data_IF_316704893785
#
_entry.id   IF_316704893785
#
_cell.length_a   1.000
_cell.length_b   1.000
_cell.length_c   1.000
_cell.angle_alpha   90.00
_cell.angle_beta   90.00
_cell.angle_gamma   90.00
#
_symmetry.space_group_name_H-M   'P 1'
#
loop_
_entity.id
_entity.type
_entity.pdbx_description
1 polymer ?
#
# COMPACT_ATOMS: atom_id res chain seq x y z
N UNK A 1 -22.19 -1.83 -1.11
CA UNK A 1 -22.18 -0.77 -1.97
C UNK A 1 -22.52 -1.38 -3.35
N UNK A 2 -22.08 -2.37 -4.21
CA UNK A 2 -22.22 -3.01 -5.42
C UNK A 2 -23.41 -4.24 -5.16
N UNK A 3 -24.17 -4.47 -4.58
CA UNK A 3 -25.39 -5.54 -4.21
C UNK A 3 -26.30 -4.90 -3.93
N UNK A 4 -26.75 -3.53 -3.50
CA UNK A 4 -27.51 -2.49 -3.78
C UNK A 4 -28.23 -2.23 -4.85
N UNK A 5 -26.93 -1.66 -5.40
CA UNK A 5 -27.16 -1.47 -6.92
C UNK A 5 -27.83 -2.02 -8.39
N UNK A 6 -27.02 -3.47 -7.82
CA UNK A 6 -27.80 -4.51 -8.75
C UNK A 6 -29.24 -5.07 -8.79
N UNK A 7 -29.26 -5.08 -7.21
CA UNK A 7 -30.79 -5.35 -6.80
C UNK A 7 -31.88 -4.70 -7.57
N UNK A 8 -31.93 -3.43 -7.96
CA UNK A 8 -32.65 -2.11 -8.57
C UNK A 8 -32.33 -1.83 -10.47
N UNK A 9 -31.50 -2.68 -10.61
CA UNK A 9 -31.24 -3.34 -12.54
C UNK A 9 -30.73 -2.39 -12.59
N UNK A 10 -29.72 -1.30 -12.27
CA UNK A 10 -28.96 -0.16 -12.25
C UNK A 10 -27.71 -0.90 -13.78
N UNK A 11 -27.71 0.18 -14.34
CA UNK A 11 -27.05 -0.31 -15.98
C UNK A 11 -25.41 0.00 -15.08
N UNK A 12 -24.13 -0.60 -16.06
CA UNK A 12 -23.12 -0.31 -15.24
C UNK A 12 -22.13 1.12 -15.39
N UNK A 13 -22.87 2.11 -16.19
CA UNK A 13 -22.69 3.37 -16.43
C UNK A 13 -23.16 4.23 -15.08
N UNK A 14 -24.27 4.08 -14.02
CA UNK A 14 -24.85 5.01 -13.14
C UNK A 14 -24.63 4.02 -12.11
N UNK A 15 -24.02 2.49 -11.85
CA UNK A 15 -23.53 1.89 -10.90
C UNK A 15 -21.76 2.86 -10.85
N UNK A 16 -21.42 2.79 -11.65
CA UNK A 16 -20.05 3.92 -11.83
C UNK A 16 -19.60 4.87 -11.26
N UNK A 17 -21.27 5.93 -11.39
CA UNK A 17 -20.98 7.23 -10.78
C UNK A 17 -21.48 7.34 -9.41
N UNK A 18 -22.49 6.20 -8.86
CA UNK A 18 -22.27 5.93 -7.15
C UNK A 18 -21.78 5.17 -6.83
N UNK A 19 -20.82 4.63 -7.32
CA UNK A 19 -19.34 4.04 -6.63
C UNK A 19 -18.27 4.92 -6.51
N UNK A 20 -17.99 5.86 -7.10
CA UNK A 20 -17.34 6.87 -8.01
C UNK A 20 -15.65 5.90 -8.08
N UNK A 21 -16.13 4.77 -8.95
CA UNK A 21 -15.42 3.26 -9.60
C UNK A 21 -15.06 3.89 -11.19
N UNK A 22 -14.54 3.23 -11.77
CA UNK A 22 -13.93 3.32 -13.48
C UNK A 22 -15.13 1.81 -13.76
N UNK A 23 -15.97 2.87 -14.72
CA UNK A 23 -16.93 2.01 -15.20
C UNK A 23 -16.59 0.24 -16.04
N UNK A 24 -15.39 0.36 -16.58
CA UNK A 24 -15.00 -0.90 -16.43
C UNK A 24 -15.08 -2.05 -15.50
N UNK A 25 -14.50 -1.20 -14.27
CA UNK A 25 -15.16 -2.20 -13.20
C UNK A 25 -16.54 -2.80 -12.96
N UNK A 26 -17.28 -1.89 -13.15
CA UNK A 26 -19.16 -1.81 -12.94
C UNK A 26 -19.48 -3.22 -14.06
N UNK A 27 -19.07 -3.18 -15.09
CA UNK A 27 -19.25 -4.11 -16.20
C UNK A 27 -18.67 -5.53 -15.56
N UNK A 28 -17.52 -5.49 -15.27
CA UNK A 28 -17.03 -6.74 -15.05
C UNK A 28 -17.82 -7.18 -13.70
N UNK A 29 -18.14 -6.22 -12.52
CA UNK A 29 -19.17 -6.72 -11.69
C UNK A 29 -20.34 -7.60 -12.12
N UNK A 30 -21.12 -6.52 -13.08
CA UNK A 30 -22.66 -6.86 -13.72
C UNK A 30 -22.30 -8.55 -14.23
N UNK A 31 -21.09 -8.59 -15.68
CA UNK A 31 -21.37 -9.94 -16.08
C UNK A 31 -21.47 -10.87 -14.98
N UNK A 32 -20.01 -11.13 -13.90
CA UNK A 32 -20.37 -12.20 -12.41
C UNK A 32 -21.54 -11.80 -12.34
N UNK A 33 -22.04 -10.95 -11.77
CA UNK A 33 -23.72 -11.09 -11.11
C UNK A 33 -24.44 -11.73 -12.22
N UNK A 34 -24.62 -11.66 -13.27
CA UNK A 34 -25.79 -12.27 -14.46
C UNK A 34 -25.57 -13.91 -14.44
N UNK A 35 -23.53 -13.77 -14.37
CA UNK A 35 -23.72 -15.20 -14.32
C UNK A 35 -23.63 -16.13 -13.15
N UNK A 36 -23.41 -15.83 -11.60
CA UNK A 36 -22.95 -16.67 -10.70
C UNK A 36 -24.17 -16.29 -9.86
N UNK A 37 -24.73 -15.28 -9.77
CA UNK A 37 -25.49 -14.61 -9.08
C UNK A 37 -24.87 -13.81 -7.83
N UNK A 38 -25.61 -14.09 -6.65
CA UNK A 38 -24.46 -13.41 -5.56
C UNK A 38 -23.13 -13.73 -5.18
N UNK A 39 -23.21 -15.05 -5.69
CA UNK A 39 -22.12 -15.80 -5.42
C UNK A 39 -20.94 -15.15 -6.55
N UNK A 40 -20.87 -14.61 -7.38
CA UNK A 40 -20.51 -13.92 -8.11
C UNK A 40 -19.85 -12.79 -7.68
N UNK A 41 -20.37 -12.15 -6.45
CA UNK A 41 -20.45 -10.76 -6.00
C UNK A 41 -19.10 -11.22 -5.17
N UNK A 42 -18.64 -12.09 -4.61
CA UNK A 42 -17.61 -12.51 -3.34
C UNK A 42 -16.10 -12.09 -4.62
N UNK A 43 -15.72 -11.33 -3.47
CA UNK A 43 -14.30 -10.68 -3.88
C UNK A 43 -13.11 -12.45 -3.80
N UNK A 44 -12.69 -12.55 -5.16
CA UNK A 44 -12.07 -13.16 -5.87
C UNK A 44 -10.65 -13.18 -5.06
N UNK A 45 -9.96 -14.36 -4.34
CA UNK A 45 -8.45 -13.96 -4.28
C UNK A 45 -7.57 -13.51 -5.08
N UNK A 46 -7.27 -12.15 -5.59
CA UNK A 46 -6.48 -11.89 -6.27
C UNK A 46 -5.05 -12.18 -6.46
N UNK A 47 -4.86 -12.69 -7.09
CA UNK A 47 -3.26 -13.47 -7.66
C UNK A 47 -2.63 -11.82 -7.30
N UNK A 48 -2.14 -11.82 -6.05
CA UNK A 48 -1.26 -10.55 -5.53
C UNK A 48 0.18 -10.89 -5.76
N UNK A 49 1.15 -10.10 -5.68
CA UNK A 49 2.43 -10.29 -5.78
C UNK A 49 2.96 -11.09 -5.03
N UNK A 50 2.80 -12.55 -4.73
CA UNK A 50 3.53 -13.23 -3.75
C UNK A 50 4.23 -13.06 -2.65
N UNK A 51 4.05 -12.99 -1.59
CA UNK A 51 4.97 -12.70 0.15
C UNK A 51 6.28 -12.66 -0.76
N UNK A 52 7.25 -11.35 -0.63
CA UNK A 52 8.65 -11.80 -0.84
C UNK A 52 9.62 -12.33 0.04
N UNK A 53 8.67 -12.73 1.06
CA UNK A 53 9.27 -12.96 2.56
C UNK A 53 9.24 -14.62 2.23
N UNK A 54 10.04 -15.30 1.81
CA UNK A 54 9.79 -16.71 2.21
C UNK A 54 9.58 -17.42 3.16
N UNK A 55 9.27 -18.33 3.34
CA UNK A 55 8.27 -18.92 4.50
C UNK A 55 9.86 -19.56 5.24
N UNK A 56 11.22 -20.48 5.02
CA UNK A 56 12.41 -20.34 4.84
C UNK A 56 12.82 -19.17 5.90
N UNK A 57 13.00 -18.11 5.02
CA UNK A 57 13.75 -17.22 5.98
C UNK A 57 12.88 -16.13 6.77
N UNK A 58 11.43 -16.78 6.48
CA UNK A 58 10.67 -16.20 7.73
C UNK A 58 11.01 -16.81 9.39
N UNK A 59 11.18 -18.66 9.00
CA UNK A 59 11.02 -19.21 9.98
C UNK A 59 12.66 -19.11 10.81
N UNK A 60 13.54 -18.45 9.91
CA UNK A 60 15.29 -18.12 10.16
C UNK A 60 15.28 -17.10 11.25
N UNK A 61 14.40 -16.07 10.22
CA UNK A 61 14.50 -14.93 11.41
C UNK A 61 13.66 -15.44 12.97
N UNK A 62 12.38 -15.86 12.80
CA UNK A 62 12.11 -16.01 13.95
C UNK A 62 12.92 -16.83 14.87
N UNK A 63 13.76 -17.56 14.59
CA UNK A 63 14.67 -18.71 15.40
C UNK A 63 15.76 -17.63 15.75
N UNK A 64 16.20 -16.46 15.25
CA UNK A 64 17.20 -15.77 15.76
C UNK A 64 16.92 -14.71 16.78
N UNK A 65 15.47 -14.85 17.47
CA UNK A 65 14.89 -14.35 18.54
C UNK A 65 14.86 -12.86 18.89
N UNK A 66 15.36 -12.11 17.84
CA UNK A 66 16.04 -10.18 17.84
C UNK A 66 14.49 -9.64 17.15
N UNK A 67 14.02 -10.47 16.33
CA UNK A 67 12.64 -9.53 15.58
C UNK A 67 11.36 -9.99 16.37
N UNK A 68 10.46 -8.98 15.70
CA UNK A 68 9.08 -9.42 16.24
C UNK A 68 7.99 -9.39 15.19
N UNK A 69 7.59 -9.88 14.64
CA UNK A 69 6.76 -9.86 13.44
C UNK A 69 5.22 -9.22 13.61
N UNK A 70 5.38 -8.05 13.51
CA UNK A 70 4.27 -7.45 13.31
C UNK A 70 3.59 -7.41 12.14
N UNK A 71 1.68 -7.62 12.79
CA UNK A 71 0.84 -8.05 11.78
C UNK A 71 -0.15 -6.28 11.04
N UNK A 72 0.09 -6.26 10.15
CA UNK A 72 -0.58 -5.08 8.86
C UNK A 72 -1.67 -5.41 8.19
N UNK A 73 -2.66 -5.01 8.92
CA UNK A 73 -3.95 -5.41 7.92
C UNK A 73 -3.15 -4.89 6.39
N UNK A 74 -4.06 -5.68 5.09
CA UNK A 74 -3.99 -5.25 3.63
C UNK A 74 -4.48 -4.03 3.10
N UNK A 75 -3.71 -3.56 2.56
CA UNK A 75 -3.66 -2.10 2.05
C UNK A 75 -3.94 -0.89 3.59
N UNK A 76 -3.23 -1.12 4.13
CA UNK A 76 -2.79 0.01 5.09
C UNK A 76 -1.84 0.82 5.39
N UNK A 77 -1.13 1.43 3.95
CA UNK A 77 0.31 2.19 4.21
C UNK A 77 0.34 3.04 5.30
N UNK A 78 -0.51 3.64 5.44
CA UNK A 78 -1.02 4.81 6.78
C UNK A 78 -0.67 4.11 7.87
N UNK A 79 -0.37 2.82 8.85
CA UNK A 79 0.37 2.22 9.71
C UNK A 79 1.46 1.72 9.38
N UNK A 80 2.19 1.55 8.51
CA UNK A 80 2.95 1.14 7.91
C UNK A 80 4.15 2.32 8.51
N UNK A 81 5.33 2.08 9.09
CA UNK A 81 6.27 3.29 9.38
C UNK A 81 7.66 3.81 8.45
N UNK A 82 7.41 2.88 7.58
CA UNK A 82 7.89 2.60 6.48
C UNK A 82 7.69 3.80 5.34
N UNK A 83 6.25 3.14 5.01
CA UNK A 83 5.69 4.31 4.15
C UNK A 83 5.59 5.65 4.77
N UNK A 84 5.81 5.91 5.95
CA UNK A 84 5.79 7.41 6.67
C UNK A 84 7.44 8.12 6.16
N UNK A 85 8.13 6.62 6.35
CA UNK A 85 9.68 7.31 6.19
C UNK A 85 9.77 7.79 4.80
N UNK A 86 8.94 6.81 4.05
CA UNK A 86 9.42 7.19 2.86
C UNK A 86 8.55 8.88 2.03
N UNK A 87 7.39 9.01 2.71
CA UNK A 87 6.68 10.50 2.76
C UNK A 87 7.52 11.10 2.58
N UNK A 88 8.42 11.24 3.59
CA UNK A 88 9.28 12.40 4.34
C UNK A 88 10.45 12.35 2.90
N UNK A 89 11.17 11.15 2.86
CA UNK A 89 12.34 10.62 1.85
C UNK A 89 11.75 11.88 0.78
N UNK A 90 10.51 11.28 -0.46
CA UNK A 90 9.92 11.84 -1.43
C UNK A 90 10.08 13.25 -1.19
N UNK A 91 9.59 14.02 -0.09
CA UNK A 91 9.27 15.73 -0.01
C UNK A 91 10.60 16.55 -0.01
N UNK A 92 12.05 15.39 1.03
CA UNK A 92 13.31 15.94 1.07
C UNK A 92 14.28 15.66 0.10
N UNK A 93 13.58 14.83 -1.38
CA UNK A 93 14.83 14.49 -1.78
C UNK A 93 14.56 14.59 -3.63
N UNK A 94 13.14 14.35 -3.52
CA UNK A 94 12.66 13.77 -4.93
C UNK A 94 11.44 15.20 -5.19
N UNK A 95 10.39 15.74 -4.60
CA UNK A 95 9.85 16.14 -4.79
C UNK A 95 10.17 17.80 -4.97
N UNK A 96 9.81 18.21 -6.28
CA UNK A 96 10.56 19.45 -6.64
C UNK A 96 12.28 19.79 -7.04
N UNK A 97 12.93 18.58 -7.23
CA UNK A 97 14.07 18.56 -6.65
C UNK A 97 14.87 18.24 -8.40
N UNK A 98 15.72 18.40 -8.99
CA UNK A 98 16.46 18.62 -10.26
C UNK A 98 17.33 17.74 -10.31
N UNK A 99 17.51 16.79 -10.39
CA UNK A 99 19.12 15.78 -9.74
C UNK A 99 19.35 15.74 -11.27
N UNK A 100 20.73 16.43 -12.04
CA UNK A 100 21.50 16.41 -12.89
C UNK A 100 21.89 15.14 -13.45
N UNK A 101 22.07 14.05 -12.95
CA UNK A 101 22.42 12.43 -13.13
C UNK A 101 21.96 11.49 -11.63
N UNK A 102 22.11 10.55 -12.36
CA UNK A 102 21.30 9.06 -10.92
C UNK A 102 22.63 9.65 -9.54
N UNK A 103 24.07 9.46 -10.36
CA UNK A 103 25.17 9.80 -8.95
C UNK A 103 24.92 10.83 -7.95
N UNK A 104 24.40 12.29 -8.74
CA UNK A 104 23.44 13.03 -7.96
C UNK A 104 22.57 12.85 -6.93
N UNK A 105 21.58 11.98 -7.54
CA UNK A 105 20.20 11.32 -7.38
C UNK A 105 20.79 10.77 -5.77
N UNK A 106 21.65 9.49 -6.03
CA UNK A 106 22.23 8.64 -4.76
C UNK A 106 22.94 9.56 -3.85
N UNK A 107 24.20 10.77 -4.44
CA UNK A 107 24.56 11.74 -3.33
C UNK A 107 24.00 11.99 -2.33
N UNK A 108 22.82 12.88 -2.63
CA UNK A 108 21.81 13.30 -1.98
C UNK A 108 20.86 12.32 -1.51
N UNK A 109 20.56 11.42 -1.68
CA UNK A 109 19.99 10.03 -1.14
C UNK A 109 20.67 10.08 0.64
N UNK A 110 21.86 9.50 0.27
CA UNK A 110 22.61 8.83 0.90
C UNK A 110 23.16 9.89 2.10
N UNK A 111 23.16 11.50 1.46
CA UNK A 111 23.14 12.39 2.40
C UNK A 111 21.55 12.67 3.66
N UNK A 112 20.80 12.43 3.15
CA UNK A 112 19.06 12.41 3.01
C UNK A 112 19.49 11.37 4.76
N UNK A 113 19.76 10.16 4.03
CA UNK A 113 20.00 9.31 5.17
C UNK A 113 21.05 9.79 6.63
N UNK A 114 22.03 10.01 6.11
CA UNK A 114 23.17 10.20 7.13
C UNK A 114 22.74 11.41 8.01
N UNK A 115 22.23 12.50 7.61
CA UNK A 115 21.54 13.22 9.08
C UNK A 115 20.41 12.66 9.70
N UNK A 116 19.69 11.80 9.45
CA UNK A 116 18.44 10.62 10.43
C UNK A 116 19.70 9.84 11.15
N UNK A 117 20.25 9.10 10.48
CA UNK A 117 21.87 8.45 11.48
C UNK A 117 22.25 9.04 12.89
N UNK A 118 23.13 10.74 12.49
CA UNK A 118 23.24 11.73 13.38
C UNK A 118 22.11 11.99 14.08
N UNK A 119 20.94 11.69 13.85
CA UNK A 119 20.15 12.22 14.25
C UNK A 119 18.59 11.48 14.86
N UNK A 120 18.73 10.03 15.48
CA UNK A 120 17.76 9.42 15.13
C UNK A 120 16.54 9.33 16.33
N UNK A 121 17.10 10.27 17.23
CA UNK A 121 15.80 10.42 18.37
C UNK A 121 14.52 11.51 17.55
N UNK A 122 15.41 11.86 16.06
CA UNK A 122 13.98 12.60 14.94
C UNK A 122 13.14 11.66 14.27
N UNK A 123 13.50 10.12 14.13
CA UNK A 123 12.44 9.30 13.35
C UNK A 123 11.31 9.37 13.78
N UNK A 124 11.28 8.90 15.52
CA UNK A 124 10.05 8.31 15.85
C UNK A 124 8.71 9.47 15.37
N UNK A 125 8.87 10.93 15.15
CA UNK A 125 8.47 11.78 14.88
C UNK A 125 7.78 11.75 13.72
N UNK A 126 8.99 11.52 12.35
CA UNK A 126 8.06 11.14 11.21
C UNK A 126 7.57 10.01 10.86
N UNK A 127 7.86 8.93 11.68
CA UNK A 127 7.14 7.43 11.61
C UNK A 127 6.18 7.53 11.88
N UNK A 128 5.55 8.56 12.38
CA UNK A 128 4.27 8.84 13.57
C UNK A 128 4.34 8.03 14.51
N UNK A 129 5.61 7.87 15.72
CA UNK A 129 5.43 7.03 16.95
C UNK A 129 5.76 8.02 18.23
N UNK A 130 5.04 8.53 18.33
CA UNK A 130 5.28 9.70 19.47
C UNK A 130 5.74 9.18 21.01
N UNK A 131 7.27 8.96 20.82
CA UNK A 131 8.10 8.63 21.85
C UNK A 131 7.27 8.33 23.58
N UNK A 132 6.83 8.00 23.74
CA UNK A 132 6.30 7.09 24.98
C UNK A 132 7.35 7.44 26.42
#
# INVERSE_FOLDING_TARGET
>A
MIRLSAEHGLKGPQMAAIVHEREAMGRSWLKRYLAQGIEGLQDTPRSGRPAEITAVYRTALLAAGRLVLLYLPTYSPWLDPIEMWWRQFRRAVTHSEFCVSVAALVKVAHAFFDRYNHCPHRVPSIIGRHAV
#
